data_IF_677785920366
#
_entry.id   IF_677785920366
#
_cell.length_a   1.000
_cell.length_b   1.000
_cell.length_c   1.000
_cell.angle_alpha   90.00
_cell.angle_beta   90.00
_cell.angle_gamma   90.00
#
_symmetry.space_group_name_H-M   'P 1'
#
loop_
_entity.id
_entity.type
_entity.pdbx_description
1 polymer ?
#
# COMPACT_ATOMS: atom_id res chain seq x y z
N UNK A 1 -32.25 89.83 -4.63
CA UNK A 1 -30.69 88.69 -4.10
C UNK A 1 -31.68 87.32 -3.45
N UNK A 2 -31.25 87.02 -4.58
CA UNK A 2 -31.39 85.76 -3.71
C UNK A 2 -30.57 84.61 -3.80
N UNK A 3 -30.37 84.20 -2.57
CA UNK A 3 -29.50 82.76 -2.12
C UNK A 3 -29.94 81.58 -2.20
N UNK A 4 -29.32 81.51 -2.91
CA UNK A 4 -29.80 79.68 -3.66
C UNK A 4 -29.34 78.79 -2.57
N UNK A 5 -29.13 78.37 -1.68
CA UNK A 5 -29.15 76.78 -0.72
C UNK A 5 -28.86 75.91 -1.76
N UNK A 6 -27.78 75.45 -1.66
CA UNK A 6 -27.81 73.68 -2.27
C UNK A 6 -28.07 72.86 -1.54
N UNK A 7 -29.06 71.72 -1.75
CA UNK A 7 -29.12 70.38 -1.22
C UNK A 7 -27.83 69.73 -1.30
N UNK A 8 -27.17 69.05 0.40
CA UNK A 8 -26.26 68.48 0.27
C UNK A 8 -26.44 67.00 -0.14
N UNK A 9 -25.98 66.44 -1.28
CA UNK A 9 -25.81 64.84 -1.14
C UNK A 9 -25.52 64.14 -0.47
N UNK A 10 -26.05 63.48 0.13
CA UNK A 10 -25.82 62.39 1.33
C UNK A 10 -25.64 61.29 0.47
N UNK A 11 -24.33 60.99 0.30
CA UNK A 11 -23.65 59.50 -0.03
C UNK A 11 -23.85 58.72 0.69
N UNK A 12 -24.89 57.72 0.83
CA UNK A 12 -24.46 56.74 1.51
C UNK A 12 -23.42 55.54 0.97
N UNK A 13 -22.37 55.45 1.92
CA UNK A 13 -21.72 54.33 1.65
C UNK A 13 -22.11 52.88 1.50
N UNK A 14 -22.65 52.52 0.26
CA UNK A 14 -23.26 51.24 0.50
C UNK A 14 -21.76 50.27 0.71
N UNK A 15 -21.15 49.38 1.73
CA UNK A 15 -20.29 48.88 2.13
C UNK A 15 -20.36 47.33 1.76
N UNK A 16 -20.38 46.91 0.76
CA UNK A 16 -20.26 46.08 0.03
C UNK A 16 -19.56 44.62 0.84
N UNK A 17 -20.21 43.47 1.71
CA UNK A 17 -19.39 42.77 2.42
C UNK A 17 -19.23 41.57 1.25
N UNK A 18 -18.10 41.88 0.72
CA UNK A 18 -17.76 40.73 -0.39
C UNK A 18 -17.35 39.37 0.77
N UNK A 19 -17.93 38.95 0.80
CA UNK A 19 -18.42 37.50 1.59
C UNK A 19 -17.42 36.29 0.74
N UNK A 20 -16.48 36.22 1.27
CA UNK A 20 -15.22 36.03 0.64
C UNK A 20 -15.65 34.37 1.31
N UNK A 21 -16.40 33.73 0.40
CA UNK A 21 -16.53 31.88 0.47
C UNK A 21 -15.22 31.28 0.36
N UNK A 22 -14.61 31.26 1.62
CA UNK A 22 -13.49 30.50 1.47
C UNK A 22 -13.69 28.65 1.01
N UNK A 23 -14.31 28.55 0.18
CA UNK A 23 -13.90 27.05 -0.55
C UNK A 23 -12.66 26.39 -0.13
N UNK A 24 -12.55 26.06 1.27
CA UNK A 24 -11.52 24.80 1.10
C UNK A 24 -11.24 24.03 0.86
N UNK A 25 -10.92 23.42 -0.47
CA UNK A 25 -11.08 22.08 -1.14
C UNK A 25 -10.86 21.25 0.33
N UNK A 26 -11.70 19.87 0.69
CA UNK A 26 -11.58 19.19 0.85
C UNK A 26 -10.29 18.23 0.42
N UNK A 27 -9.42 18.41 1.06
CA UNK A 27 -8.24 17.63 0.39
C UNK A 27 -8.37 16.25 1.08
N UNK A 28 -9.28 14.94 0.45
CA UNK A 28 -8.84 13.66 1.00
C UNK A 28 -7.81 13.37 0.67
N UNK A 29 -7.43 13.26 1.83
CA UNK A 29 -6.19 13.27 2.39
C UNK A 29 -6.22 11.38 2.46
N UNK A 30 -6.48 10.32 1.19
CA UNK A 30 -5.97 9.24 1.46
C UNK A 30 -4.86 8.53 2.01
N UNK A 31 -4.65 8.78 3.77
CA UNK A 31 -3.49 8.00 3.70
C UNK A 31 -4.07 6.93 4.06
N UNK A 32 -2.64 6.03 3.32
CA UNK A 32 -2.80 5.34 3.20
C UNK A 32 -2.64 4.22 5.04
N UNK A 33 -2.76 3.63 5.13
CA UNK A 33 -2.58 3.15 6.83
C UNK A 33 -1.36 2.59 6.59
N UNK A 34 -0.08 2.60 6.83
CA UNK A 34 1.06 2.53 6.22
C UNK A 34 1.54 2.17 7.66
N UNK A 35 0.67 2.23 8.99
CA UNK A 35 1.33 2.66 9.91
C UNK A 35 1.12 0.68 10.14
N UNK A 36 1.03 -0.24 9.93
CA UNK A 36 1.02 -2.11 10.17
C UNK A 36 1.64 -2.83 9.09
N UNK A 37 2.45 -2.12 7.79
CA UNK A 37 2.73 -3.00 6.68
C UNK A 37 4.04 -2.93 7.75
N UNK A 38 4.58 -4.38 7.54
CA UNK A 38 5.90 -4.43 7.64
C UNK A 38 6.84 -4.19 6.13
N UNK A 39 8.36 -3.61 6.09
CA UNK A 39 8.91 -3.33 5.21
C UNK A 39 10.11 -4.07 5.14
N UNK A 40 10.93 -5.04 4.53
CA UNK A 40 12.27 -5.42 4.48
C UNK A 40 12.89 -5.20 3.15
N UNK A 41 14.11 -4.63 2.98
CA UNK A 41 14.87 -4.63 2.08
C UNK A 41 15.86 -6.09 1.82
N UNK A 42 15.84 -6.80 1.02
CA UNK A 42 16.95 -8.17 0.96
C UNK A 42 18.02 -7.92 -0.47
N UNK A 43 18.70 -8.48 -0.41
CA UNK A 43 19.65 -8.97 -1.37
C UNK A 43 19.79 -10.52 -1.85
N UNK A 44 19.36 -10.62 -2.56
CA UNK A 44 19.46 -12.11 -3.09
C UNK A 44 20.40 -12.09 -4.43
N UNK A 45 21.39 -13.15 -3.54
CA UNK A 45 22.59 -13.58 -4.22
C UNK A 45 22.42 -14.70 -5.56
N UNK A 46 23.06 -14.77 -6.72
CA UNK A 46 23.19 -15.57 -7.72
C UNK A 46 22.76 -17.25 -7.57
N UNK A 47 22.04 -17.58 -7.99
CA UNK A 47 21.56 -18.73 -7.54
C UNK A 47 21.25 -19.31 -6.24
N UNK A 48 20.67 -17.93 -5.33
CA UNK A 48 20.64 -18.08 -4.29
C UNK A 48 18.85 -17.49 -3.58
N UNK A 49 18.52 -18.00 -2.75
CA UNK A 49 17.30 -17.77 -2.43
C UNK A 49 17.40 -16.96 -0.99
N UNK A 50 15.63 -16.11 -1.23
CA UNK A 50 15.20 -15.69 0.60
C UNK A 50 13.65 -16.29 0.81
N UNK A 51 13.86 -15.73 1.73
CA UNK A 51 12.41 -16.97 2.35
C UNK A 51 11.97 -16.34 3.70
N UNK A 52 10.82 -15.90 3.77
CA UNK A 52 10.38 -15.32 4.81
C UNK A 52 8.90 -16.27 5.20
N UNK A 53 9.06 -17.04 6.35
CA UNK A 53 8.14 -17.81 6.88
C UNK A 53 6.95 -17.03 7.92
N UNK A 54 5.94 -17.36 7.91
CA UNK A 54 4.91 -16.46 8.70
C UNK A 54 3.45 -17.31 9.14
N UNK A 55 3.46 -17.52 10.54
CA UNK A 55 1.97 -18.60 10.55
C UNK A 55 1.08 -17.74 10.50
N UNK A 56 -0.04 -18.26 9.27
CA UNK A 56 -1.09 -17.65 9.67
C UNK A 56 -2.14 -18.48 9.99
N UNK A 57 -3.32 -17.98 10.75
CA UNK A 57 -4.46 -18.72 11.19
C UNK A 57 -5.44 -19.35 10.16
N UNK A 58 -6.21 -20.28 10.04
CA UNK A 58 -7.45 -20.45 9.00
C UNK A 58 -7.96 -19.20 8.79
N UNK A 59 -8.53 -18.69 7.40
CA UNK A 59 -8.97 -17.69 6.91
C UNK A 59 -8.05 -16.75 6.96
N UNK A 60 -7.05 -16.46 8.01
CA UNK A 60 -6.15 -15.26 7.78
C UNK A 60 -5.47 -14.91 6.53
N UNK A 61 -5.85 -13.42 6.10
CA UNK A 61 -5.04 -13.02 5.01
C UNK A 61 -4.27 -11.87 5.15
N UNK A 62 -2.84 -12.68 4.41
CA UNK A 62 -1.46 -11.95 3.95
C UNK A 62 -1.48 -11.27 2.77
N UNK A 63 -1.31 -9.90 2.81
CA UNK A 63 -1.17 -8.77 1.63
C UNK A 63 0.32 -8.57 1.73
N UNK A 64 0.86 -8.65 0.71
CA UNK A 64 1.85 -8.57 0.26
C UNK A 64 2.31 -7.56 -0.98
N UNK A 65 2.88 -7.24 -1.10
CA UNK A 65 4.29 -6.45 -2.32
C UNK A 65 5.11 -6.21 -2.40
N UNK A 66 6.11 -6.66 -3.59
CA UNK A 66 7.12 -6.59 -3.90
C UNK A 66 7.63 -6.18 -5.17
N UNK A 67 8.80 -5.79 -5.29
CA UNK A 67 9.35 -5.56 -6.39
C UNK A 67 10.66 -5.41 -6.50
N UNK A 68 11.39 -5.84 -7.76
CA UNK A 68 13.24 -5.70 -7.81
C UNK A 68 13.24 -5.69 -8.72
N UNK A 69 14.36 -4.90 -9.38
CA UNK A 69 14.91 -4.49 -10.66
C UNK A 69 15.18 -5.70 -11.58
N UNK A 70 15.40 -7.03 -10.88
CA UNK A 70 15.38 -8.15 -12.01
C UNK A 70 13.97 -9.43 -12.13
N UNK A 71 14.04 -10.31 -13.08
CA UNK A 71 13.11 -11.53 -13.01
C UNK A 71 13.67 -12.12 -11.29
N UNK A 72 12.26 -12.51 -10.78
CA UNK A 72 12.81 -14.05 -9.60
C UNK A 72 11.81 -14.63 -9.88
N UNK A 73 12.09 -15.80 -9.58
CA UNK A 73 11.11 -16.91 -9.28
C UNK A 73 9.91 -16.85 -7.87
N UNK A 74 8.84 -16.91 -7.74
CA UNK A 74 8.01 -16.58 -6.26
C UNK A 74 7.06 -17.39 -6.27
N UNK A 75 7.29 -17.82 -5.33
CA UNK A 75 6.47 -18.86 -4.27
C UNK A 75 5.97 -18.80 -3.06
N UNK A 76 4.15 -19.11 -2.98
CA UNK A 76 3.98 -19.33 -1.19
C UNK A 76 3.73 -20.74 -1.22
N UNK A 77 4.70 -21.11 -0.16
CA UNK A 77 4.63 -22.80 -0.03
C UNK A 77 4.19 -23.04 1.81
N UNK A 78 4.46 -24.03 1.75
CA UNK A 78 3.76 -24.97 3.32
C UNK A 78 4.13 -26.28 3.58
N UNK A 79 4.69 -27.35 4.47
CA UNK A 79 5.23 -28.08 5.19
C UNK A 79 3.84 -28.89 5.16
N UNK A 80 3.15 -29.78 5.11
CA UNK A 80 2.47 -30.67 5.50
C UNK A 80 2.76 -32.45 5.97
N UNK A 81 3.37 -32.37 7.13
CA UNK A 81 4.47 -33.98 7.09
C UNK A 81 5.45 -33.83 6.14
N UNK A 82 5.65 -34.99 5.01
CA UNK A 82 6.70 -35.05 4.45
C UNK A 82 6.17 -34.69 2.85
N UNK A 83 5.02 -33.54 2.77
CA UNK A 83 4.81 -32.95 1.01
C UNK A 83 4.78 -31.20 1.62
N UNK A 84 5.17 -31.08 0.31
CA UNK A 84 5.72 -29.14 0.56
C UNK A 84 4.07 -29.15 -0.53
N UNK A 85 3.52 -27.93 -0.53
CA UNK A 85 2.33 -27.44 -1.29
C UNK A 85 2.52 -26.17 -1.63
N UNK A 86 2.44 -25.93 -2.89
CA UNK A 86 2.53 -24.73 -3.51
C UNK A 86 1.30 -23.87 -3.75
N UNK A 87 0.77 -23.38 -2.76
CA UNK A 87 -0.71 -22.56 -3.43
C UNK A 87 -0.63 -21.72 -4.42
N UNK A 88 0.94 -20.80 -4.75
CA UNK A 88 1.11 -19.86 -5.53
C UNK A 88 2.40 -20.17 -6.26
N UNK A 89 2.21 -19.98 -7.19
CA UNK A 89 4.25 -20.26 -7.90
C UNK A 89 3.93 -19.30 -9.27
N UNK A 90 4.85 -18.86 -8.74
CA UNK A 90 5.19 -17.36 -10.41
C UNK A 90 6.69 -17.70 -10.85
N UNK A 91 6.21 -17.56 -12.52
CA UNK A 91 7.98 -17.68 -12.21
C UNK A 91 8.16 -16.63 -13.12
N UNK A 92 9.62 -15.98 -13.18
CA UNK A 92 10.07 -15.02 -13.97
C UNK A 92 9.59 -13.49 -13.79
N UNK A 93 9.39 -12.91 -12.76
CA UNK A 93 8.63 -11.64 -12.05
C UNK A 93 9.15 -10.63 -11.78
N UNK A 94 9.01 -9.46 -11.82
CA UNK A 94 10.05 -8.52 -10.91
C UNK A 94 9.25 -7.75 -9.87
N UNK A 95 7.75 -7.96 -9.74
CA UNK A 95 6.25 -7.50 -8.87
C UNK A 95 5.38 -8.38 -8.81
N UNK A 96 5.20 -8.02 -7.38
CA UNK A 96 3.87 -8.41 -7.24
C UNK A 96 2.97 -7.89 -6.27
N UNK A 97 1.49 -7.98 -6.30
CA UNK A 97 0.71 -6.87 -5.23
C UNK A 97 -0.26 -7.79 -5.50
N UNK A 98 -0.52 -8.82 -3.85
CA UNK A 98 -1.50 -9.53 -4.16
C UNK A 98 -1.92 -9.71 -2.58
N UNK A 99 -2.94 -10.60 -2.42
CA UNK A 99 -3.65 -10.93 -1.07
C UNK A 99 -3.97 -12.78 -0.81
N UNK A 100 -3.39 -13.53 0.07
CA UNK A 100 -3.33 -14.75 0.20
C UNK A 100 -3.87 -14.99 1.51
N UNK A 101 -5.33 -16.11 0.99
CA UNK A 101 -5.84 -16.55 2.18
C UNK A 101 -5.69 -17.67 2.91
N UNK A 102 -4.93 -17.86 4.01
CA UNK A 102 -4.68 -19.19 4.39
C UNK A 102 -6.17 -20.04 4.76
N UNK A 103 -6.20 -21.23 3.92
CA UNK A 103 -7.22 -22.11 4.68
C UNK A 103 -6.62 -23.30 4.96
N UNK A 104 -6.05 -23.34 6.10
CA UNK A 104 -5.67 -23.81 7.60
C UNK A 104 -4.81 -23.47 7.96
N UNK A 105 -4.75 -23.45 9.14
CA UNK A 105 -3.46 -23.17 9.77
C UNK A 105 -2.19 -23.68 10.19
N UNK A 106 -1.19 -23.20 9.20
CA UNK A 106 0.24 -23.34 8.91
C UNK A 106 1.25 -22.43 8.98
N UNK A 107 2.54 -22.44 9.02
CA UNK A 107 3.88 -21.52 8.42
C UNK A 107 3.56 -21.63 6.74
N UNK A 108 3.31 -20.69 6.44
CA UNK A 108 3.34 -20.33 5.21
C UNK A 108 4.58 -19.84 4.72
N UNK A 109 5.60 -19.86 3.48
CA UNK A 109 7.18 -19.25 3.55
C UNK A 109 6.56 -18.82 2.25
N UNK A 110 7.08 -17.23 2.06
CA UNK A 110 7.25 -16.43 0.42
C UNK A 110 8.42 -17.03 0.33
N UNK A 111 8.97 -17.38 -0.60
CA UNK A 111 10.36 -17.71 -1.15
C UNK A 111 10.59 -16.92 -2.45
N UNK A 112 11.62 -16.20 -2.95
CA UNK A 112 11.64 -15.42 -4.00
C UNK A 112 13.42 -16.00 -4.43
N UNK A 113 13.43 -16.66 -5.34
CA UNK A 113 14.62 -17.33 -6.25
C UNK A 113 15.26 -16.27 -7.17
N UNK A 114 16.35 -16.28 -7.09
CA UNK A 114 16.75 -15.64 -8.39
C UNK A 114 18.50 -16.48 -8.81
N UNK A 115 17.66 -16.72 -10.42
CA UNK A 115 18.41 -17.96 -11.35
C UNK A 115 19.04 -16.66 -12.01
N UNK A 116 18.99 -15.87 -12.16
CA UNK A 116 20.25 -15.22 -12.71
C UNK A 116 21.83 -14.79 -12.23
N UNK A 117 22.53 -14.29 -12.86
CA UNK A 117 24.03 -14.12 -12.42
C UNK A 117 24.54 -12.77 -11.79
N UNK A 118 23.32 -11.93 -11.44
CA UNK A 118 24.17 -11.01 -10.98
C UNK A 118 22.82 -10.75 -9.47
N UNK A 119 23.35 -10.36 -8.33
CA UNK A 119 22.61 -9.76 -7.00
C UNK A 119 21.07 -9.46 -7.91
N UNK A 120 19.78 -9.21 -6.99
CA UNK A 120 18.96 -8.33 -7.09
C UNK A 120 18.66 -8.14 -5.66
N UNK A 121 18.24 -7.12 -5.68
CA UNK A 121 17.64 -6.35 -4.48
C UNK A 121 15.83 -6.58 -4.70
N UNK A 122 15.89 -7.34 -3.25
CA UNK A 122 14.11 -7.33 -3.25
C UNK A 122 13.18 -6.23 -2.25
N UNK A 123 12.69 -5.48 -2.38
CA UNK A 123 12.01 -4.72 -2.14
C UNK A 123 10.27 -5.20 -1.21
N UNK A 124 10.33 -5.64 -0.26
CA UNK A 124 9.13 -6.29 0.59
C UNK A 124 8.56 -5.50 1.52
N UNK A 125 7.14 -5.40 1.51
CA UNK A 125 6.26 -4.80 1.85
C UNK A 125 5.21 -6.05 2.16
N UNK A 126 4.62 -6.25 3.79
CA UNK A 126 3.46 -7.23 4.17
C UNK A 126 2.89 -6.92 5.29
N UNK A 127 1.61 -7.18 5.30
CA UNK A 127 0.58 -7.28 6.62
C UNK A 127 -0.19 -8.69 6.45
N UNK A 128 -0.55 -9.07 8.23
CA UNK A 128 -1.30 -10.01 8.28
C UNK A 128 -2.83 -9.26 8.66
N UNK A 129 -3.53 -9.45 7.97
CA UNK A 129 -4.85 -9.02 8.47
C UNK A 129 -5.95 -9.82 8.87
N UNK A 130 -6.68 -9.28 10.09
CA UNK A 130 -7.91 -10.42 10.36
C UNK A 130 -9.05 -10.80 9.01
N UNK A 131 -9.10 -11.96 8.92
CA UNK A 131 -9.87 -12.53 8.34
C UNK A 131 -11.19 -12.01 8.38
N UNK A 132 -11.88 -12.04 7.32
CA UNK A 132 -13.43 -11.49 7.79
C UNK A 132 -14.59 -12.69 8.58
N UNK A 133 -14.16 -12.23 10.00
CA UNK A 133 -15.11 -12.45 10.94
C UNK A 133 -16.35 -13.01 9.86
N UNK A 134 -17.00 -14.16 9.34
CA UNK A 134 -18.29 -14.38 9.51
C UNK A 134 -19.59 -14.65 10.80
#
# INVERSE_FOLDING_TARGET
>A
MHKLEKPGVLVRSIVALLGYSCCVPLAWSHGADDRHQNRLEQTILPDDSYELCLVLAQDQQLRYKFNAPRKLDFNIHYHAGHEVFYPVSEDHITDATAMYTAQSEQEYCLMWINQGDTDVQLSLGYEKTQGASH
#
